data_IF_907137389942
#
_entry.id   IF_907137389942
#
_cell.length_a   1.000
_cell.length_b   1.000
_cell.length_c   1.000
_cell.angle_alpha   90.00
_cell.angle_beta   90.00
_cell.angle_gamma   90.00
#
_symmetry.space_group_name_H-M   'P 1'
#
loop_
_entity.id
_entity.type
_entity.pdbx_description
1 polymer ?
#
# COMPACT_ATOMS: atom_id res chain seq x y z
N UNK A 1 -19.64 7.95 1.52
CA UNK A 1 -19.92 7.73 -0.08
C UNK A 1 -18.78 7.09 -0.60
N UNK A 2 -17.36 7.30 -0.93
CA UNK A 2 -16.65 6.82 -1.84
C UNK A 2 -16.07 5.29 -0.95
N UNK A 3 -15.86 4.94 0.18
CA UNK A 3 -16.03 3.43 0.48
C UNK A 3 -16.76 2.89 0.09
N UNK A 4 -17.81 3.05 0.30
CA UNK A 4 -18.89 2.31 -0.20
C UNK A 4 -19.24 1.79 -1.71
N UNK A 5 -19.23 2.99 -2.44
CA UNK A 5 -18.80 2.49 -3.71
C UNK A 5 -18.18 1.97 -4.14
N UNK A 6 -16.21 1.98 -3.68
CA UNK A 6 -15.32 1.49 -4.45
C UNK A 6 -15.51 -0.34 -3.53
N UNK A 7 -15.90 -0.49 -1.99
CA UNK A 7 -16.39 -1.95 -1.52
C UNK A 7 -17.57 -2.26 -2.90
N UNK A 8 -18.28 -1.61 -3.07
CA UNK A 8 -19.87 -2.21 -3.83
C UNK A 8 -19.56 -2.55 -5.23
N UNK A 9 -18.86 -1.54 -6.00
CA UNK A 9 -18.16 -1.98 -7.27
C UNK A 9 -17.81 -3.39 -7.40
N UNK A 10 -16.40 -3.14 -6.31
CA UNK A 10 -15.72 -4.76 -5.92
C UNK A 10 -15.95 -5.74 -5.77
N UNK A 11 -17.39 -5.77 -5.17
CA UNK A 11 -18.11 -6.84 -4.60
C UNK A 11 -18.75 -7.33 -6.12
N UNK A 12 -19.14 -5.98 -6.55
CA UNK A 12 -20.03 -6.30 -8.13
C UNK A 12 -19.12 -7.33 -8.84
N UNK A 13 -18.09 -6.60 -8.88
CA UNK A 13 -17.30 -7.18 -10.12
C UNK A 13 -16.75 -9.03 -9.71
N UNK A 14 -16.73 -9.11 -8.48
CA UNK A 14 -16.23 -10.22 -7.99
C UNK A 14 -18.03 -11.51 -8.04
N UNK A 15 -19.03 -10.56 -7.94
CA UNK A 15 -20.14 -11.37 -8.22
C UNK A 15 -20.21 -11.98 -9.87
N UNK A 16 -20.28 -10.76 -10.49
CA UNK A 16 -20.32 -11.35 -12.06
C UNK A 16 -19.31 -12.22 -12.21
N UNK A 17 -18.31 -12.17 -11.73
CA UNK A 17 -16.63 -12.50 -12.54
C UNK A 17 -16.95 -14.31 -11.84
N UNK A 18 -17.66 -14.29 -11.04
CA UNK A 18 -17.85 -15.79 -9.91
C UNK A 18 -19.44 -16.79 -10.36
N UNK A 19 -20.38 -16.01 -11.11
CA UNK A 19 -21.37 -16.45 -11.29
C UNK A 19 -21.93 -16.14 -12.86
N UNK A 20 -22.56 -14.75 -12.97
CA UNK A 20 -23.04 -14.72 -14.02
C UNK A 20 -22.82 -14.46 -15.31
N UNK A 21 -20.97 -14.12 -15.59
CA UNK A 21 -20.64 -14.27 -16.64
C UNK A 21 -19.34 -15.15 -16.94
N UNK A 22 -19.15 -16.18 -15.94
CA UNK A 22 -18.04 -17.03 -16.08
C UNK A 22 -17.45 -17.81 -17.30
N UNK A 23 -16.29 -17.76 -17.68
CA UNK A 23 -16.31 -18.07 -18.69
C UNK A 23 -15.60 -19.83 -18.63
N UNK A 24 -16.33 -20.65 -19.07
CA UNK A 24 -15.57 -22.01 -18.35
C UNK A 24 -14.69 -22.20 -18.75
N UNK A 25 -14.84 -22.05 -20.77
CA UNK A 25 -13.18 -22.78 -21.08
C UNK A 25 -11.91 -21.70 -20.54
N UNK A 26 -12.24 -20.03 -20.46
CA UNK A 26 -10.77 -19.41 -19.92
C UNK A 26 -10.68 -20.14 -18.60
N UNK A 27 -11.61 -20.40 -17.74
CA UNK A 27 -11.46 -20.55 -16.53
C UNK A 27 -10.79 -22.01 -16.41
N UNK A 28 -10.83 -23.09 -17.14
CA UNK A 28 -10.67 -24.15 -17.57
C UNK A 28 -8.91 -24.25 -17.81
N UNK A 29 -8.88 -23.45 -18.76
CA UNK A 29 -7.22 -23.30 -19.56
C UNK A 29 -6.41 -22.69 -17.65
N UNK A 30 -6.73 -21.57 -17.17
CA UNK A 30 -6.16 -21.01 -16.46
C UNK A 30 -6.17 -21.73 -15.14
N UNK A 31 -7.09 -22.39 -14.42
CA UNK A 31 -7.04 -23.17 -13.82
C UNK A 31 -6.20 -24.87 -13.64
N UNK A 32 -6.35 -25.56 -15.47
CA UNK A 32 -5.14 -26.51 -15.48
C UNK A 32 -4.31 -26.42 -15.67
N UNK A 33 -3.44 -24.72 -15.65
CA UNK A 33 -2.21 -24.64 -15.48
C UNK A 33 -1.87 -23.58 -14.14
N UNK A 34 -2.53 -23.52 -13.29
CA UNK A 34 -2.90 -22.55 -12.25
C UNK A 34 -1.04 -22.23 -11.54
N UNK A 35 -0.71 -23.52 -11.22
CA UNK A 35 0.83 -23.49 -11.02
C UNK A 35 1.88 -23.44 -11.78
N UNK A 36 2.00 -22.85 -12.72
CA UNK A 36 2.48 -22.54 -13.70
C UNK A 36 2.94 -24.24 -14.25
N UNK A 37 3.75 -24.57 -15.57
CA UNK A 37 4.10 -25.50 -16.11
C UNK A 37 5.85 -25.90 -15.93
N UNK A 38 6.22 -24.76 -15.05
CA UNK A 38 8.09 -25.23 -14.92
C UNK A 38 8.14 -25.41 -13.23
N UNK A 39 9.75 -25.72 -13.34
CA UNK A 39 10.24 -26.08 -12.43
C UNK A 39 10.04 -25.59 -10.87
N UNK A 40 9.36 -26.41 -10.20
CA UNK A 40 9.63 -25.60 -8.61
C UNK A 40 10.35 -25.89 -7.88
N UNK A 41 11.81 -25.22 -8.51
CA UNK A 41 12.73 -25.00 -7.65
C UNK A 41 13.04 -23.82 -6.57
N UNK A 42 14.40 -23.96 -5.75
CA UNK A 42 14.15 -22.86 -4.84
C UNK A 42 14.81 -21.13 -5.77
N UNK A 43 14.76 -21.57 -7.36
CA UNK A 43 15.02 -19.94 -8.45
C UNK A 43 13.32 -19.14 -8.03
N UNK A 44 12.39 -20.22 -8.15
CA UNK A 44 11.05 -19.40 -7.84
C UNK A 44 10.93 -18.39 -6.72
N UNK A 45 11.66 -18.56 -5.57
CA UNK A 45 11.89 -17.59 -4.60
C UNK A 45 12.23 -16.40 -4.81
N UNK A 46 12.83 -15.69 -5.58
CA UNK A 46 13.30 -14.00 -5.77
C UNK A 46 11.70 -13.63 -7.02
N UNK A 47 11.73 -14.69 -7.74
CA UNK A 47 10.40 -14.53 -8.78
C UNK A 47 9.21 -13.90 -8.32
N UNK A 48 9.20 -14.68 -6.63
CA UNK A 48 7.59 -14.66 -6.13
C UNK A 48 7.99 -13.76 -5.39
N UNK A 49 8.98 -12.88 -4.58
CA UNK A 49 9.87 -11.84 -4.18
C UNK A 49 9.51 -10.57 -4.66
N UNK A 50 9.24 -10.34 -5.62
CA UNK A 50 9.40 -9.44 -6.84
C UNK A 50 8.10 -9.05 -7.08
N UNK A 51 7.07 -10.11 -7.30
CA UNK A 51 6.20 -10.55 -7.38
C UNK A 51 5.20 -9.38 -6.64
N UNK A 52 5.46 -10.22 -5.10
CA UNK A 52 4.81 -9.50 -3.97
C UNK A 52 5.01 -8.03 -3.97
N UNK A 53 5.25 -7.16 -5.05
CA UNK A 53 6.02 -5.52 -4.85
C UNK A 53 4.25 -4.89 -4.50
N UNK A 54 3.30 -5.23 -6.06
CA UNK A 54 2.15 -4.57 -6.14
C UNK A 54 1.55 -5.81 -5.18
N UNK A 55 0.88 -6.74 -5.28
CA UNK A 55 -0.05 -7.23 -3.45
C UNK A 55 0.32 -6.31 -2.78
N UNK A 56 1.69 -6.05 -1.95
CA UNK A 56 1.87 -5.69 -0.89
C UNK A 56 1.76 -4.01 -0.69
N UNK A 57 1.87 -3.52 -2.21
CA UNK A 57 1.27 -1.83 -2.20
C UNK A 57 -0.55 -1.94 -2.41
N UNK A 58 -1.46 -2.81 -2.85
CA UNK A 58 -2.59 -2.98 -2.77
C UNK A 58 -3.05 -2.93 -1.11
N UNK A 59 -2.36 -3.54 -0.46
CA UNK A 59 -2.20 -4.26 0.97
C UNK A 59 -1.69 -2.90 1.82
N UNK A 60 -1.37 -1.63 1.66
CA UNK A 60 -0.94 -0.62 1.92
C UNK A 60 -1.58 0.04 2.83
N UNK A 61 -1.27 0.99 3.65
CA UNK A 61 -2.19 2.06 4.63
C UNK A 61 -3.08 1.38 5.81
N UNK A 62 -2.87 0.27 6.29
CA UNK A 62 -3.65 -0.68 7.40
C UNK A 62 -2.90 -0.06 8.06
N UNK A 63 -1.63 0.95 8.44
CA UNK A 63 -1.12 1.14 9.86
C UNK A 63 -1.78 2.73 9.66
N UNK A 64 -2.47 3.24 8.59
CA UNK A 64 -3.15 4.97 9.12
C UNK A 64 -4.27 4.77 9.71
N UNK A 65 -4.68 3.80 10.12
CA UNK A 65 -5.46 3.82 11.68
C UNK A 65 -5.38 4.30 12.42
N UNK A 66 -3.85 3.34 12.89
CA UNK A 66 -3.62 4.20 14.43
C UNK A 66 -3.07 5.60 14.47
N UNK A 67 -3.32 6.59 13.55
CA UNK A 67 -2.69 7.91 13.36
C UNK A 67 -4.31 8.40 13.91
N UNK A 68 -5.61 7.91 14.17
CA UNK A 68 -6.42 8.54 14.63
C UNK A 68 -7.04 7.44 16.12
N UNK A 69 -6.18 6.92 16.64
CA UNK A 69 -6.15 5.64 17.81
C UNK A 69 -6.49 7.05 18.86
N UNK A 70 -6.24 8.15 18.87
CA UNK A 70 -6.66 8.97 20.00
C UNK A 70 -8.10 9.61 20.03
N UNK A 71 -8.93 9.30 18.17
CA UNK A 71 -10.44 9.80 18.29
C UNK A 71 -10.96 8.29 18.08
N UNK A 72 -10.48 7.32 18.54
CA UNK A 72 -11.31 5.86 18.49
C UNK A 72 -11.97 5.60 20.06
N UNK A 73 -12.88 5.73 19.64
CA UNK A 73 -13.69 5.19 21.58
C UNK A 73 -12.84 3.77 21.90
N UNK A 74 -12.90 3.20 22.86
CA UNK A 74 -12.63 2.37 23.44
C UNK A 74 -10.91 1.94 22.49
N UNK A 75 -10.02 2.31 22.14
CA UNK A 75 -8.96 2.19 21.21
C UNK A 75 -8.42 0.56 21.31
N UNK A 76 -8.13 0.16 22.90
CA UNK A 76 -7.74 -0.81 23.49
C UNK A 76 -8.54 -2.20 22.70
N UNK A 77 -9.50 -2.12 22.46
CA UNK A 77 -10.40 -3.05 22.22
C UNK A 77 -10.55 -3.03 20.14
N UNK A 78 -11.41 -1.49 19.95
CA UNK A 78 -11.66 -1.41 19.16
C UNK A 78 -10.46 -1.17 17.51
N UNK A 79 -9.43 -0.48 18.26
CA UNK A 79 -8.31 -0.46 17.37
C UNK A 79 -7.53 -2.31 16.63
N UNK A 80 -6.99 -3.23 17.35
CA UNK A 80 -7.23 -4.44 16.73
C UNK A 80 -7.70 -4.93 16.34
N UNK A 81 -9.26 -5.01 16.69
CA UNK A 81 -10.38 -5.70 16.21
C UNK A 81 -10.67 -4.84 14.28
N UNK A 82 -11.31 -3.64 14.45
CA UNK A 82 -10.52 -2.99 12.85
C UNK A 82 -9.36 -3.41 12.35
N UNK A 83 -8.41 -3.26 12.59
CA UNK A 83 -7.40 -4.00 11.42
C UNK A 83 -7.40 -5.70 11.42
N UNK A 84 -8.11 -6.25 12.36
CA UNK A 84 -8.06 -7.76 11.86
C UNK A 84 -9.27 -8.24 10.85
N UNK A 85 -10.15 -7.50 11.59
CA UNK A 85 -11.61 -7.55 10.89
C UNK A 85 -11.28 -6.98 9.46
N UNK A 86 -11.08 -5.67 9.61
CA UNK A 86 -11.05 -4.82 7.69
C UNK A 86 -9.81 -5.10 7.11
N UNK A 87 -8.33 -5.25 7.80
CA UNK A 87 -7.36 -6.38 6.75
C UNK A 87 -8.32 -7.83 6.39
N UNK A 88 -8.88 -8.05 7.14
CA UNK A 88 -8.99 -9.37 6.37
C UNK A 88 -10.42 -9.78 5.53
N UNK A 89 -11.01 -8.49 6.07
CA UNK A 89 -12.28 -8.34 4.66
C UNK A 89 -11.79 -8.08 3.46
N UNK A 90 -10.65 -7.17 3.77
CA UNK A 90 -10.11 -6.54 2.22
C UNK A 90 -9.18 -7.39 1.80
N UNK A 91 -8.30 -8.67 2.10
CA UNK A 91 -7.52 -9.64 1.71
C UNK A 91 -8.80 -10.34 1.24
N UNK A 92 -9.61 -10.93 1.38
CA UNK A 92 -10.85 -11.64 1.32
C UNK A 92 -11.27 -11.21 0.07
N UNK A 93 -11.52 -10.06 -0.41
CA UNK A 93 -11.79 -9.53 -1.33
C UNK A 93 -11.06 -9.42 -2.79
N UNK A 94 -9.83 -9.40 -2.18
CA UNK A 94 -8.88 -9.02 -3.34
C UNK A 94 -8.39 -10.41 -3.55
N UNK A 95 -8.32 -11.41 -2.97
CA UNK A 95 -7.81 -12.77 -3.50
C UNK A 95 -9.40 -13.21 -4.44
N UNK A 96 -11.10 -12.78 -4.24
CA UNK A 96 -11.87 -13.07 -4.97
C UNK A 96 -11.91 -12.53 -5.96
N UNK A 97 -11.36 -10.84 -5.93
CA UNK A 97 -11.65 -9.83 -7.18
C UNK A 97 -10.58 -10.68 -8.39
N UNK A 98 -9.30 -11.84 -7.77
CA UNK A 98 -7.98 -12.01 -8.72
C UNK A 98 -8.89 -13.17 -9.25
N UNK A 99 -9.58 -14.18 -8.27
CA UNK A 99 -10.29 -15.12 -8.58
C UNK A 99 -11.36 -15.00 -10.15
N UNK A 100 -12.06 -14.15 -9.74
CA UNK A 100 -13.08 -13.36 -10.55
C UNK A 100 -12.60 -13.44 -12.23
N UNK A 101 -10.96 -12.36 -12.30
CA UNK A 101 -10.31 -11.76 -13.22
C UNK A 101 -9.96 -13.60 -13.77
N UNK A 102 -9.34 -14.07 -13.20
CA UNK A 102 -9.07 -15.84 -13.58
C UNK A 102 -9.95 -16.51 -14.14
N UNK A 103 -11.50 -16.39 -13.75
CA UNK A 103 -12.63 -16.93 -14.58
C UNK A 103 -12.79 -15.99 -15.81
N UNK A 104 -12.75 -15.06 -16.15
CA UNK A 104 -13.05 -13.82 -17.42
C UNK A 104 -12.39 -13.64 -18.01
N UNK A 105 -10.81 -13.86 -17.95
CA UNK A 105 -9.65 -13.38 -18.77
C UNK A 105 -8.75 -14.37 -19.16
N UNK A 106 -7.83 -14.74 -19.94
CA UNK A 106 -7.06 -15.61 -19.71
C UNK A 106 -5.56 -14.89 -19.12
N UNK A 107 -5.09 -15.69 -18.29
CA UNK A 107 -3.64 -15.22 -17.81
C UNK A 107 -2.64 -14.70 -18.80
N UNK A 108 -2.58 -15.85 -19.57
CA UNK A 108 -1.62 -15.75 -21.08
C UNK A 108 -2.57 -14.89 -21.91
N UNK A 109 -1.78 -13.88 -22.49
CA UNK A 109 -2.55 -13.38 -24.06
C UNK A 109 -1.55 -12.27 -24.83
N UNK A 110 -2.30 -11.75 -26.42
CA UNK A 110 -0.99 -11.40 -26.90
C UNK A 110 -1.14 -9.38 -26.53
N UNK A 111 -0.08 -9.03 -26.44
CA UNK A 111 -0.09 -7.68 -26.76
C UNK A 111 -0.64 -6.86 -27.76
N UNK A 112 -0.96 -7.68 -28.88
CA UNK A 112 -1.28 -7.01 -29.93
C UNK A 112 -2.81 -7.56 -29.86
N UNK A 113 -3.62 -8.33 -29.16
CA UNK A 113 -5.16 -8.13 -29.44
C UNK A 113 -5.70 -7.22 -29.61
N UNK A 114 -6.75 -7.60 -30.31
CA UNK A 114 -7.49 -6.32 -30.97
C UNK A 114 -8.68 -6.56 -29.54
N UNK A 115 -9.00 -7.28 -28.91
CA UNK A 115 -9.93 -6.63 -27.66
C UNK A 115 -9.29 -7.03 -25.85
N UNK A 116 -10.26 -6.97 -24.88
CA UNK A 116 -9.75 -7.45 -23.87
C UNK A 116 -9.43 -8.62 -23.74
N UNK A 117 -10.29 -10.05 -24.15
CA UNK A 117 -10.00 -11.32 -24.08
C UNK A 117 -8.96 -11.34 -24.79
N UNK A 118 -8.43 -11.10 -26.10
CA UNK A 118 -6.98 -11.70 -26.74
C UNK A 118 -6.00 -10.71 -25.58
N UNK A 119 -5.80 -9.80 -25.55
CA UNK A 119 -4.90 -9.07 -24.65
C UNK A 119 -4.37 -9.97 -23.16
N UNK A 120 -5.55 -11.06 -22.30
CA UNK A 120 -5.55 -11.49 -21.19
C UNK A 120 -5.21 -10.48 -20.13
N UNK A 121 -4.30 -11.08 -18.92
CA UNK A 121 -4.43 -9.98 -17.11
C UNK A 121 -3.03 -9.24 -18.20
N UNK A 122 -2.60 -10.25 -18.81
CA UNK A 122 -0.76 -9.90 -18.27
C UNK A 122 -0.67 -8.70 -19.25
N UNK A 123 -1.58 -8.52 -20.28
CA UNK A 123 -1.40 -7.32 -21.04
C UNK A 123 -2.91 -6.52 -21.27
N UNK A 124 -3.62 -6.02 -20.20
CA UNK A 124 -4.62 -4.92 -20.07
C UNK A 124 -3.97 -3.89 -20.52
N UNK A 125 -5.32 -3.22 -21.21
CA UNK A 125 -4.87 -2.24 -21.66
C UNK A 125 -4.57 -0.82 -20.32
N UNK A 126 -3.65 -0.28 -20.20
CA UNK A 126 -2.97 0.78 -19.13
C UNK A 126 -3.25 -0.37 -18.08
N UNK A 127 -2.99 -1.04 -17.59
CA UNK A 127 -2.79 -2.06 -16.44
C UNK A 127 -4.34 -2.18 -15.72
N UNK A 128 -5.50 -1.99 -16.47
CA UNK A 128 -6.48 -1.65 -16.18
C UNK A 128 -7.50 -3.23 -16.70
N UNK A 129 -6.80 -3.97 -15.59
CA UNK A 129 -7.65 -5.94 -15.36
C UNK A 129 -8.88 -5.57 -15.65
N UNK A 130 -9.71 -4.82 -14.08
CA UNK A 130 -11.30 -4.49 -13.50
C UNK A 130 -11.73 -3.67 -14.86
N UNK A 131 -11.38 -2.96 -16.12
CA UNK A 131 -12.34 -2.34 -16.78
C UNK A 131 -12.37 -3.55 -17.95
N UNK A 132 -11.19 -4.22 -17.90
CA UNK A 132 -11.05 -5.57 -19.13
C UNK A 132 -12.60 -6.35 -18.98
N UNK A 133 -12.10 -7.08 -17.71
CA UNK A 133 -13.08 -8.11 -17.32
C UNK A 133 -14.87 -7.91 -17.52
N UNK A 134 -14.85 -6.34 -16.77
CA UNK A 134 -15.91 -5.97 -16.78
C UNK A 134 -16.47 -5.64 -18.66
N UNK A 135 -15.46 -5.27 -19.41
CA UNK A 135 -15.78 -5.05 -20.74
C UNK A 135 -16.09 -6.52 -21.02
N UNK A 136 -15.29 -7.52 -20.84
CA UNK A 136 -15.51 -8.91 -21.70
C UNK A 136 -17.07 -9.60 -20.99
N UNK A 137 -17.68 -8.77 -19.53
CA UNK A 137 -18.79 -9.65 -19.46
C UNK A 137 -19.79 -9.04 -20.10
N UNK A 138 -19.88 -7.91 -19.86
CA UNK A 138 -20.86 -7.04 -20.73
C UNK A 138 -20.66 -5.82 -21.32
N UNK A 139 -19.68 -5.89 -22.33
CA UNK A 139 -19.37 -5.06 -23.43
C UNK A 139 -18.89 -3.99 -22.77
N UNK A 140 -17.87 -2.53 -23.90
CA UNK A 140 -17.76 -1.90 -23.79
C UNK A 140 -18.26 -0.24 -22.88
N UNK A 141 -19.91 -0.55 -22.90
CA UNK A 141 -20.14 0.70 -22.06
C UNK A 141 -20.01 0.18 -20.62
N UNK A 142 -20.58 -0.63 -20.25
CA UNK A 142 -20.17 -1.42 -18.84
C UNK A 142 -18.93 -0.28 -18.38
N UNK A 143 -17.07 -0.89 -19.33
CA UNK A 143 -16.07 -0.63 -19.08
C UNK A 143 -16.00 0.84 -18.89
N UNK A 144 -16.57 1.40 -19.31
CA UNK A 144 -16.70 2.77 -19.04
C UNK A 144 -17.27 3.74 -17.79
N UNK A 145 -18.51 2.93 -17.39
CA UNK A 145 -19.18 2.73 -16.20
C UNK A 145 -17.94 2.08 -14.84
N UNK A 146 -17.25 1.36 -15.01
CA UNK A 146 -15.99 0.67 -14.04
C UNK A 146 -14.94 1.64 -13.83
N UNK A 147 -14.38 2.38 -15.01
CA UNK A 147 -13.68 3.32 -14.87
C UNK A 147 -14.11 4.77 -14.56
N UNK A 148 -15.00 4.94 -14.85
CA UNK A 148 -15.56 6.19 -13.44
C UNK A 148 -15.85 5.67 -12.49
N UNK A 149 -16.06 4.23 -11.84
CA UNK A 149 -16.29 4.12 -10.46
C UNK A 149 -14.84 3.89 -9.76
N UNK A 150 -13.72 3.49 -10.62
CA UNK A 150 -12.16 3.33 -10.50
C UNK A 150 -12.09 4.60 -10.08
N UNK A 151 -12.21 5.86 -11.03
CA UNK A 151 -12.27 7.14 -10.42
C UNK A 151 -12.22 7.64 -9.46
N UNK A 152 -13.81 7.64 -9.31
CA UNK A 152 -14.54 7.53 -7.32
C UNK A 152 -13.70 7.11 -6.48
N UNK A 153 -12.89 6.39 -6.82
CA UNK A 153 -12.90 5.42 -5.75
C UNK A 153 -11.46 6.02 -5.43
N UNK A 154 -10.25 6.22 -6.37
CA UNK A 154 -9.16 6.81 -6.60
C UNK A 154 -9.02 8.23 -5.80
N UNK A 155 -10.15 9.07 -6.02
CA UNK A 155 -10.11 10.33 -5.74
C UNK A 155 -10.46 10.73 -4.01
N UNK A 156 -11.30 9.32 -3.48
CA UNK A 156 -11.84 9.11 -2.33
C UNK A 156 -11.08 8.32 -1.70
N UNK A 157 -9.27 7.73 -1.92
CA UNK A 157 -8.32 7.38 -1.38
C UNK A 157 -7.55 8.88 -1.45
N UNK A 158 -7.40 9.41 -2.33
CA UNK A 158 -6.91 10.72 -2.06
C UNK A 158 -6.83 11.88 -1.26
N UNK A 159 -8.48 11.97 -1.26
CA UNK A 159 -8.72 12.65 -0.50
C UNK A 159 -8.61 12.49 1.29
N UNK A 160 -8.50 10.56 1.59
CA UNK A 160 -7.93 10.02 2.82
C UNK A 160 -6.21 10.85 3.15
N UNK A 161 -5.38 10.76 1.77
CA UNK A 161 -3.94 10.47 2.01
C UNK A 161 -3.72 12.09 2.39
N UNK A 162 -4.65 12.74 1.43
CA UNK A 162 -3.85 14.51 1.51
C UNK A 162 -4.26 15.33 3.00
N UNK A 163 -5.78 14.32 4.03
CA UNK A 163 -5.64 14.66 5.22
C UNK A 163 -4.68 14.22 5.76
N UNK A 164 -4.96 12.94 5.96
CA UNK A 164 -3.49 12.26 6.82
C UNK A 164 -1.92 12.69 6.89
N UNK A 165 -1.41 12.80 5.68
CA UNK A 165 -0.21 12.71 5.36
C UNK A 165 0.21 14.13 6.05
N UNK A 166 -0.58 15.15 6.16
CA UNK A 166 0.40 16.89 6.74
C UNK A 166 0.16 16.74 8.14
N UNK A 167 -0.24 15.53 8.77
CA UNK A 167 -0.17 15.26 10.52
C UNK A 167 1.30 14.86 10.54
N UNK A 168 1.92 14.29 9.65
CA UNK A 168 3.49 13.69 10.28
C UNK A 168 4.01 14.61 10.12
N UNK A 169 4.29 15.77 8.79
CA UNK A 169 4.59 16.93 9.22
C UNK A 169 4.17 17.56 10.53
N UNK A 170 3.43 18.29 10.75
CA UNK A 170 2.80 18.98 12.43
C UNK A 170 3.52 17.87 13.67
N UNK A 171 3.31 16.77 13.75
CA UNK A 171 4.05 16.29 14.43
C UNK A 171 5.54 16.51 14.59
N UNK A 172 6.30 16.11 13.47
CA UNK A 172 7.86 16.59 13.26
C UNK A 172 8.02 17.98 13.85
N UNK A 173 7.23 18.94 13.38
CA UNK A 173 7.66 20.50 13.83
C UNK A 173 7.36 20.66 15.19
N UNK A 174 6.41 19.56 15.69
CA UNK A 174 6.47 19.95 17.20
C UNK A 174 7.40 19.25 17.84
N UNK A 175 8.32 18.31 17.33
CA UNK A 175 9.03 17.78 18.24
C UNK A 175 10.69 18.85 17.83
N UNK A 176 10.48 19.52 17.18
CA UNK A 176 11.41 20.32 16.48
C UNK A 176 12.41 19.78 15.88
N UNK A 177 11.95 18.47 14.99
CA UNK A 177 12.96 17.97 13.79
C UNK A 177 12.24 18.50 12.61
N UNK A 178 11.45 18.96 12.15
CA UNK A 178 11.10 19.86 10.89
C UNK A 178 11.00 21.16 10.74
N UNK A 179 10.47 21.67 9.77
CA UNK A 179 10.40 23.30 9.95
C UNK A 179 9.04 23.97 10.81
N UNK A 180 9.14 25.06 11.40
CA UNK A 180 7.95 25.48 12.35
C UNK A 180 7.22 25.90 12.23
N UNK A 181 7.03 26.29 10.72
CA UNK A 181 5.55 26.73 9.95
C UNK A 181 5.15 25.67 9.79
N UNK A 182 5.40 24.14 10.06
CA UNK A 182 4.53 22.74 9.55
C UNK A 182 3.57 22.52 10.87
N UNK A 183 4.42 23.14 12.13
CA UNK A 183 3.69 22.59 13.28
C UNK A 183 2.27 23.83 13.53
N UNK A 184 2.13 24.70 12.70
CA UNK A 184 1.13 26.12 12.59
C UNK A 184 -0.19 25.76 12.12
N UNK A 185 -1.13 25.39 13.04
CA UNK A 185 -2.26 25.08 11.76
C UNK A 185 -2.76 26.80 11.36
N UNK A 186 -4.15 26.90 10.66
CA UNK A 186 -4.85 27.50 10.50
C UNK A 186 -5.61 28.16 11.97
N UNK A 187 -5.45 29.30 12.04
CA UNK A 187 -6.43 29.93 12.91
C UNK A 187 -7.77 29.31 12.92
N UNK A 188 -8.96 29.43 11.76
CA UNK A 188 -10.57 28.97 11.88
C UNK A 188 -10.29 27.56 11.53
N UNK A 189 -9.71 27.28 10.18
CA UNK A 189 -9.82 25.47 10.21
C UNK A 189 -9.13 24.96 10.28
N UNK A 190 -7.88 25.40 11.38
CA UNK A 190 -7.13 24.20 12.34
C UNK A 190 -6.48 22.99 11.63
N UNK A 191 -6.30 22.86 10.29
CA UNK A 191 -5.47 22.50 9.59
C UNK A 191 -3.74 23.02 8.95
N UNK A 192 -3.06 21.97 9.06
CA UNK A 192 -1.73 22.39 8.59
C UNK A 192 -1.71 23.17 7.00
N UNK A 193 -1.56 23.85 6.55
CA UNK A 193 -2.07 24.24 5.25
C UNK A 193 -0.56 24.64 4.79
N UNK A 194 0.43 25.13 5.57
CA UNK A 194 2.05 24.41 4.87
C UNK A 194 2.47 23.01 4.58
N UNK A 195 1.88 22.46 5.56
CA UNK A 195 2.81 21.08 4.92
C UNK A 195 1.83 19.79 3.89
N UNK A 196 0.36 20.76 4.04
CA UNK A 196 -0.87 20.17 2.69
C UNK A 196 0.05 21.35 1.27
N UNK A 197 0.69 22.52 1.10
CA UNK A 197 1.21 22.69 0.04
C UNK A 197 2.42 21.75 -0.22
N UNK A 198 3.27 21.34 0.59
CA UNK A 198 4.56 21.56 0.48
C UNK A 198 4.69 19.45 -0.26
N UNK A 199 3.66 19.04 0.09
CA UNK A 199 2.39 17.74 -0.02
C UNK A 199 2.46 17.48 -1.57
N UNK A 200 1.68 18.79 -1.97
CA UNK A 200 1.14 19.04 -3.10
C UNK A 200 1.96 19.32 -3.85
N UNK A 201 2.95 20.02 -3.64
CA UNK A 201 4.51 20.59 -4.53
C UNK A 201 4.85 18.98 -5.14
N UNK A 202 5.99 18.38 -3.62
CA UNK A 202 6.47 17.27 -3.77
C UNK A 202 5.41 16.21 -4.85
N UNK A 203 4.35 16.11 -4.67
CA UNK A 203 3.47 14.74 -5.55
C UNK A 203 3.85 15.50 -6.37
N UNK A 204 3.32 16.12 -6.92
CA UNK A 204 3.27 17.17 -8.62
C UNK A 204 4.69 17.39 -9.18
N UNK A 205 5.83 17.07 -8.24
CA UNK A 205 7.42 16.95 -8.71
C UNK A 205 7.01 15.52 -9.76
N UNK A 206 6.55 14.44 -8.24
CA UNK A 206 6.55 12.65 -8.61
C UNK A 206 5.78 12.66 -9.44
N UNK A 207 4.68 13.53 -10.08
CA UNK A 207 3.43 13.05 -11.01
C UNK A 207 4.94 13.56 -12.34
N UNK A 208 5.35 13.61 -12.68
CA UNK A 208 6.38 14.33 -13.67
C UNK A 208 7.64 13.73 -14.07
N UNK A 209 7.92 12.81 -12.84
CA UNK A 209 9.70 12.33 -12.90
C UNK A 209 9.85 10.72 -13.45
N UNK A 210 7.92 10.14 -13.59
CA UNK A 210 8.87 8.69 -13.73
C UNK A 210 7.29 7.79 -14.03
N UNK A 211 6.92 6.70 -14.52
CA UNK A 211 5.67 5.64 -14.26
C UNK A 211 5.31 5.42 -13.27
N UNK A 212 4.27 5.16 -13.17
CA UNK A 212 3.75 4.78 -11.78
C UNK A 212 4.26 3.00 -11.04
N UNK A 213 4.31 2.39 -11.67
CA UNK A 213 5.22 1.24 -11.42
C UNK A 213 6.56 1.48 -10.75
N UNK A 214 7.14 2.33 -10.83
CA UNK A 214 8.45 2.88 -10.56
C UNK A 214 8.46 3.67 -9.67
N UNK A 215 7.44 4.59 -9.15
CA UNK A 215 6.69 5.24 -8.19
C UNK A 215 6.29 3.83 -6.83
N UNK A 216 5.62 3.72 -7.83
CA UNK A 216 5.30 1.83 -6.56
C UNK A 216 6.61 1.13 -5.84
N UNK A 217 7.39 0.73 -6.50
CA UNK A 217 8.41 0.26 -6.34
C UNK A 217 9.27 1.13 -5.80
N UNK A 218 9.63 2.17 -5.71
CA UNK A 218 10.01 3.34 -5.12
C UNK A 218 9.68 3.02 -3.35
N UNK A 219 8.21 3.68 -3.26
CA UNK A 219 7.69 3.91 -2.07
C UNK A 219 7.24 2.29 -1.23
N UNK A 220 7.32 1.00 -1.58
CA UNK A 220 7.01 -0.41 -1.28
C UNK A 220 8.28 -0.54 -0.52
N UNK A 221 9.91 -0.55 -1.07
CA UNK A 221 11.12 -0.61 -0.11
C UNK A 221 11.56 0.26 1.12
N UNK A 222 11.22 1.46 0.48
CA UNK A 222 11.06 2.43 2.09
C UNK A 222 10.51 2.11 3.26
N UNK A 223 8.88 1.69 2.83
CA UNK A 223 7.85 1.44 3.88
C UNK A 223 8.57 0.04 4.80
N UNK A 224 8.93 -0.84 3.52
CA UNK A 224 9.36 -2.34 4.47
C UNK A 224 10.62 -2.31 5.48
N UNK A 225 11.77 -0.58 5.14
CA UNK A 225 12.72 -0.85 5.52
C UNK A 225 11.69 -0.14 7.60
N UNK A 226 11.34 0.89 7.45
CA UNK A 226 10.53 1.55 8.79
C UNK A 226 9.29 0.26 9.62
N UNK A 227 9.33 -0.60 8.67
CA UNK A 227 7.99 -1.62 9.24
C UNK A 227 8.77 -2.95 10.12
N UNK A 228 10.18 -2.65 9.05
CA UNK A 228 10.73 -3.53 9.93
C UNK A 228 11.32 -3.23 11.12
N UNK A 229 12.39 -1.81 11.22
CA UNK A 229 12.97 -0.87 12.05
C UNK A 229 11.39 -1.10 12.89
N UNK A 230 9.77 -1.15 12.66
CA UNK A 230 8.87 -1.14 14.09
C UNK A 230 8.23 -2.02 14.65
N UNK A 231 8.71 -3.44 13.59
CA UNK A 231 9.04 -5.02 14.77
C UNK A 231 10.01 -5.28 15.28
N UNK A 232 11.10 -4.37 15.40
CA UNK A 232 12.31 -4.57 16.13
C UNK A 232 12.75 -3.81 16.91
N UNK A 233 11.66 -2.75 17.00
CA UNK A 233 11.07 -1.36 18.23
C UNK A 233 10.14 -2.35 19.38
N UNK A 234 9.42 -3.49 19.15
CA UNK A 234 8.84 -4.06 19.62
C UNK A 234 9.58 -5.08 20.52
N UNK A 235 10.60 -5.66 20.02
CA UNK A 235 11.07 -6.44 20.87
C UNK A 235 12.20 -5.66 21.55
N UNK A 236 12.99 -4.78 21.10
CA UNK A 236 13.49 -3.95 21.93
C UNK A 236 13.09 -3.12 23.04
N UNK A 237 11.86 -2.48 22.95
CA UNK A 237 10.92 -1.84 24.23
C UNK A 237 10.89 -2.80 24.96
N UNK A 238 10.27 -4.53 24.69
CA UNK A 238 9.81 -5.49 25.52
C UNK A 238 11.04 -5.31 26.85
N UNK A 239 12.72 -5.66 25.92
CA UNK A 239 13.52 -5.18 27.00
C UNK A 239 14.04 -4.52 27.76
N UNK A 240 14.19 -3.23 26.72
CA UNK A 240 14.27 -2.07 27.95
C UNK A 240 13.23 -1.78 28.69
N UNK A 241 12.50 -1.85 28.79
CA UNK A 241 10.90 -0.84 29.62
C UNK A 241 10.07 -1.92 29.76
N UNK A 242 10.36 -3.60 30.77
CA UNK A 242 9.63 -4.62 30.60
C UNK A 242 8.30 -4.24 31.54
N UNK A 243 7.99 -3.78 32.19
CA UNK A 243 7.05 -2.74 33.05
C UNK A 243 6.19 -2.19 32.65
N UNK A 244 6.44 -1.55 31.46
CA UNK A 244 5.10 -0.40 31.03
C UNK A 244 3.71 -1.38 30.95
N UNK A 245 2.50 -0.52 31.53
CA UNK A 245 1.56 -1.13 30.87
C UNK A 245 1.06 -1.04 29.43
N UNK A 246 0.82 -2.30 29.01
CA UNK A 246 0.30 -2.93 27.67
C UNK A 246 -1.21 -2.99 27.68
N UNK A 247 -1.67 -1.77 27.13
CA UNK A 247 -3.29 -2.76 26.68
C UNK A 247 -3.43 -3.44 26.15
N UNK A 248 -2.51 -3.17 24.48
CA UNK A 248 -2.50 -4.00 23.20
C UNK A 248 -1.62 -5.18 23.38
N UNK A 249 -1.51 -6.44 23.59
CA UNK A 249 -0.29 -7.49 23.46
C UNK A 249 -0.30 -7.80 22.18
N UNK A 250 0.81 -7.64 21.15
CA UNK A 250 0.84 -8.53 19.92
C UNK A 250 0.45 -9.93 20.17
N UNK A 251 -0.02 -10.38 19.50
CA UNK A 251 -0.79 -11.45 18.85
C UNK A 251 0.30 -12.75 18.81
N UNK A 252 0.60 -13.93 19.49
CA UNK A 252 1.12 -14.81 18.84
C UNK A 252 2.86 -14.53 19.37
N UNK A 253 2.87 -13.16 19.88
CA UNK A 253 4.47 -12.87 20.53
C UNK A 253 4.91 -14.31 21.70
N UNK A 254 6.50 -14.31 21.18
CA UNK A 254 7.48 -13.68 20.45
C UNK A 254 7.45 -14.25 18.68
N UNK A 255 6.74 -15.42 18.48
CA UNK A 255 6.60 -16.03 17.56
C UNK A 255 6.52 -15.24 15.98
N UNK A 256 5.24 -14.64 15.95
CA UNK A 256 4.65 -14.07 15.19
C UNK A 256 5.18 -12.92 14.45
N UNK A 257 5.60 -11.98 15.40
CA UNK A 257 6.38 -10.94 15.33
C UNK A 257 7.79 -10.92 14.47
N UNK A 258 8.32 -12.26 15.12
CA UNK A 258 9.90 -12.47 14.40
C UNK A 258 9.57 -12.99 13.28
N UNK A 259 8.66 -14.12 12.54
CA UNK A 259 8.23 -14.63 11.36
C UNK A 259 7.86 -13.45 10.64
N UNK A 260 6.85 -12.15 10.97
CA UNK A 260 7.06 -11.28 10.53
C UNK A 260 8.26 -10.75 9.95
N UNK A 261 9.26 -10.48 10.83
CA UNK A 261 10.73 -9.69 10.80
C UNK A 261 11.49 -10.59 9.30
N UNK A 262 11.68 -11.98 9.65
CA UNK A 262 12.09 -12.36 8.70
C UNK A 262 11.84 -12.46 6.98
N UNK A 263 10.40 -12.56 7.49
CA UNK A 263 9.59 -12.47 6.27
C UNK A 263 9.87 -11.07 5.16
N UNK A 264 9.92 -10.18 6.32
CA UNK A 264 10.24 -8.43 5.41
C UNK A 264 11.52 -8.76 5.05
N UNK A 265 12.09 -8.61 5.92
CA UNK A 265 13.86 -8.94 5.66
C UNK A 265 14.53 -9.47 5.17
N UNK A 266 13.57 -11.14 4.61
CA UNK A 266 13.78 -12.02 3.42
C UNK A 266 13.26 -11.10 1.72
N UNK A 267 12.34 -10.37 1.97
CA UNK A 267 11.75 -9.78 0.25
C UNK A 267 12.63 -8.35 0.57
N UNK A 268 12.97 -7.58 1.72
CA UNK A 268 13.75 -6.57 1.38
C UNK A 268 14.93 -7.05 0.61
N UNK A 269 16.13 -8.00 1.12
CA UNK A 269 16.55 -8.54 0.12
C UNK A 269 16.49 -9.25 -1.63
N UNK A 270 15.54 -9.63 -1.33
CA UNK A 270 15.14 -10.17 -3.06
C UNK A 270 15.29 -8.63 -3.50
N UNK A 271 14.25 -8.02 -3.23
CA UNK A 271 14.05 -6.58 -3.87
C UNK A 271 15.32 -5.64 -4.02
N UNK A 272 16.56 -5.98 -3.20
CA UNK A 272 18.08 -5.54 -3.51
C UNK A 272 18.50 -5.56 -4.39
N UNK A 273 18.38 -7.06 -4.95
CA UNK A 273 18.69 -7.65 -6.38
C UNK A 273 18.08 -7.86 -7.48
N UNK A 274 16.60 -7.83 -7.12
CA UNK A 274 15.55 -8.07 -8.44
C UNK A 274 15.29 -6.89 -8.96
N UNK A 275 15.12 -5.78 -8.51
CA UNK A 275 14.62 -4.13 -8.66
C UNK A 275 15.80 -3.51 -8.27
N UNK A 276 17.23 -3.50 -8.35
CA UNK A 276 18.37 -2.48 -7.88
C UNK A 276 17.79 -1.03 -8.39
N UNK A 277 17.36 -0.68 -9.48
CA UNK A 277 17.22 0.68 -9.95
C UNK A 277 16.28 1.51 -9.41
N UNK A 278 15.44 0.99 -8.37
CA UNK A 278 14.32 1.07 -7.62
C UNK A 278 14.77 1.31 -6.06
N UNK A 279 15.08 0.42 -5.66
CA UNK A 279 15.48 -0.30 -4.24
C UNK A 279 16.49 1.26 -3.40
N UNK A 280 17.63 1.03 -4.40
CA UNK A 280 18.53 1.82 -4.21
C UNK A 280 18.64 3.90 -3.78
N UNK A 281 18.30 3.72 -4.90
CA UNK A 281 17.47 5.31 -4.97
C UNK A 281 16.26 5.56 -3.89
N UNK A 282 15.49 4.43 -3.15
CA UNK A 282 14.68 4.86 -2.33
C UNK A 282 15.99 4.61 -1.01
N UNK A 283 16.95 3.97 -0.54
CA UNK A 283 17.88 3.80 0.27
C UNK A 283 17.95 4.94 0.49
N UNK A 284 19.12 5.66 -0.57
CA UNK A 284 19.22 7.07 -0.87
C UNK A 284 18.77 8.33 0.08
N UNK A 285 17.33 8.07 -0.58
CA UNK A 285 16.73 9.06 -0.02
C UNK A 285 16.29 9.04 1.77
N UNK A 286 15.92 7.65 2.26
CA UNK A 286 15.65 7.68 3.39
C UNK A 286 16.61 7.80 3.98
N UNK A 287 17.84 7.44 3.45
CA UNK A 287 19.72 8.02 4.20
C UNK A 287 19.70 9.38 4.28
N UNK A 288 19.38 9.73 3.24
CA UNK A 288 19.38 11.05 3.41
C UNK A 288 18.84 12.29 4.54
N UNK A 289 17.75 11.37 4.63
CA UNK A 289 17.33 12.12 6.38
C UNK A 289 18.17 12.01 7.20
N UNK A 290 19.05 11.52 7.07
CA UNK A 290 20.18 11.10 8.54
C UNK A 290 20.80 12.52 8.48
N UNK A 291 21.55 12.78 7.52
CA UNK A 291 22.22 14.05 7.50
C UNK A 291 21.20 15.25 7.92
N UNK A 292 19.80 15.56 7.17
CA UNK A 292 18.95 16.69 7.58
C UNK A 292 18.45 16.70 8.69
N UNK A 293 18.09 15.31 9.27
CA UNK A 293 18.07 15.32 10.89
C UNK A 293 19.29 15.45 11.57
N UNK A 294 20.61 15.32 11.47
CA UNK A 294 21.53 16.40 12.51
C UNK A 294 21.98 17.29 12.17
N UNK A 295 21.32 18.19 11.38
CA UNK A 295 21.63 19.72 10.97
C UNK A 295 20.41 20.20 11.56
N UNK A 296 19.04 19.76 11.86
CA UNK A 296 18.11 20.17 12.56
C UNK A 296 18.51 19.92 13.87
N UNK A 297 19.08 18.91 14.44
CA UNK A 297 18.62 18.50 15.49
C UNK A 297 19.94 19.93 16.45
N UNK A 298 21.01 20.21 15.31
CA UNK A 298 22.33 21.06 15.97
C UNK A 298 21.78 22.33 16.40
N UNK A 299 20.61 22.86 14.81
CA UNK A 299 19.84 24.12 14.76
C UNK A 299 19.20 24.12 16.23
N UNK A 300 18.48 23.46 16.59
CA UNK A 300 17.88 23.13 17.27
C UNK A 300 17.92 23.43 18.88
N UNK A 301 19.22 22.58 19.17
CA UNK A 301 19.99 22.61 20.68
C UNK A 301 20.81 24.41 20.72
N UNK A 302 20.84 24.46 19.41
CA UNK A 302 21.57 26.42 19.62
C UNK A 302 20.45 26.98 19.95
N UNK A 303 19.36 27.32 19.58
CA UNK A 303 18.18 28.09 19.60
C UNK A 303 18.08 28.21 21.33
N UNK A 304 18.00 26.58 21.78
CA UNK A 304 17.78 26.79 23.55
C UNK A 304 18.82 26.93 24.39
N UNK A 305 19.84 26.99 24.29
CA UNK A 305 21.14 27.58 24.74
C UNK A 305 20.97 29.02 24.78
N UNK A 306 20.29 29.91 24.45
CA UNK A 306 20.32 31.38 24.11
C UNK A 306 19.01 31.91 24.60
N UNK A 307 18.29 31.57 25.04
CA UNK A 307 17.27 31.46 25.72
C UNK A 307 17.09 31.34 27.39
#
# INVERSE_FOLDING_TARGET
>A
LFSVAKVGALAALVLFGLTLFRQPDVASANFSTFWGTGDWTIAIVPIIGAAMVGSLFSSDAWNNVTFAAAEVQNPSRNLPLALAVGTGLVSLLYVLTNVAYLNLLPFYGDPSGADALARGIQHASQDRVGTAAIEVALGAGAATLMAVAILFSTFGCNNGLILSGPRVYWAMARDRLFFERAGRLHPEYRTPVFGLVAQAVWASVLCISGTYGQLLDYVVFAALVFYFLTALALFRLRRLRPDLPRPVKAFGYPVLPALYMLAVGALMVILLFEKPLYTWPGLLIVASGIPVYLLWRRGANRNSSSA
#
